data_IF_149871240720
#
_entry.id   IF_149871240720
#
_cell.length_a   1.000
_cell.length_b   1.000
_cell.length_c   1.000
_cell.angle_alpha   90.00
_cell.angle_beta   90.00
_cell.angle_gamma   90.00
#
_symmetry.space_group_name_H-M   'P 1'
#
loop_
_entity.id
_entity.type
_entity.pdbx_description
1 polymer ?
#
# COMPACT_ATOMS: atom_id res chain seq x y z
N UNK A 1 9.42 26.53 17.84
CA UNK A 1 10.16 25.17 17.74
C UNK A 1 10.97 24.09 18.93
N UNK A 2 11.22 25.01 19.78
CA UNK A 2 11.81 24.09 21.01
C UNK A 2 11.25 23.17 21.69
N UNK A 3 9.92 23.10 21.36
CA UNK A 3 8.95 22.46 22.41
C UNK A 3 8.96 21.13 21.17
N UNK A 4 8.59 21.46 20.05
CA UNK A 4 8.74 20.46 19.03
C UNK A 4 10.54 19.87 18.81
N UNK A 5 11.01 20.76 18.88
CA UNK A 5 12.28 19.34 19.62
C UNK A 5 12.66 18.73 20.55
N UNK A 6 12.15 19.49 21.29
CA UNK A 6 11.76 17.98 22.79
C UNK A 6 11.25 17.04 22.73
N UNK A 7 10.04 17.23 22.01
CA UNK A 7 9.17 16.02 21.99
C UNK A 7 9.92 14.94 20.51
N UNK A 8 10.47 15.30 19.56
CA UNK A 8 11.05 14.61 18.55
C UNK A 8 11.74 13.80 19.18
N UNK A 9 12.91 14.06 20.11
CA UNK A 9 13.82 13.69 21.10
C UNK A 9 13.00 12.55 22.33
N UNK A 10 11.87 12.91 22.93
CA UNK A 10 11.05 11.78 24.16
C UNK A 10 10.80 10.89 23.02
N UNK A 11 10.14 11.22 21.36
CA UNK A 11 9.86 10.15 20.51
C UNK A 11 10.69 9.04 20.48
N UNK A 12 11.73 9.55 20.26
CA UNK A 12 13.00 8.97 19.72
C UNK A 12 13.70 8.13 21.09
N UNK A 13 13.43 8.54 21.86
CA UNK A 13 14.09 7.35 23.26
C UNK A 13 12.99 6.83 23.60
N UNK A 14 11.98 6.95 23.43
CA UNK A 14 10.85 6.14 23.00
C UNK A 14 10.87 4.79 22.24
N UNK A 15 11.95 5.04 21.19
CA UNK A 15 11.97 4.39 20.22
C UNK A 15 11.09 4.28 18.69
N UNK A 16 10.69 5.73 18.58
CA UNK A 16 10.16 6.12 17.42
C UNK A 16 11.31 5.77 16.36
N UNK A 17 10.55 4.72 14.94
CA UNK A 17 11.44 4.39 14.08
C UNK A 17 11.25 5.18 12.68
N UNK A 18 10.14 5.55 12.73
CA UNK A 18 9.61 6.70 11.46
C UNK A 18 8.59 7.72 12.14
N UNK A 19 8.16 8.93 11.51
CA UNK A 19 7.35 10.13 11.71
C UNK A 19 6.32 10.02 10.87
N UNK A 20 5.21 10.20 11.27
CA UNK A 20 3.67 10.71 10.30
C UNK A 20 3.87 12.20 10.80
N UNK A 21 3.63 13.05 9.81
CA UNK A 21 3.34 14.75 9.86
C UNK A 21 2.32 14.72 9.62
N UNK A 22 0.93 15.61 9.77
CA UNK A 22 -0.04 16.08 9.42
C UNK A 22 -0.79 17.30 10.34
N UNK A 23 -0.61 18.21 9.98
CA UNK A 23 -1.31 19.45 10.18
C UNK A 23 -2.61 19.87 9.66
N UNK A 24 -2.90 20.53 10.61
CA UNK A 24 -4.64 21.12 9.69
C UNK A 24 -4.22 22.02 8.32
N UNK A 25 -5.03 21.92 7.20
CA UNK A 25 -4.59 22.74 6.32
C UNK A 25 -3.32 22.88 5.32
N UNK A 26 -2.79 21.69 5.40
CA UNK A 26 -1.19 21.19 5.51
C UNK A 26 -1.88 20.92 3.30
N UNK A 27 -2.67 20.30 3.33
CA UNK A 27 -2.19 20.29 1.68
C UNK A 27 -2.94 21.58 0.82
N UNK A 28 -3.29 22.60 1.47
CA UNK A 28 -3.10 24.33 0.94
C UNK A 28 -2.19 24.84 1.11
N UNK A 29 -1.34 24.75 2.65
CA UNK A 29 -0.13 25.41 2.82
C UNK A 29 1.03 24.60 3.32
N UNK A 30 1.61 24.43 2.93
CA UNK A 30 3.06 23.25 3.19
C UNK A 30 3.66 23.17 4.43
N UNK A 31 4.42 24.90 4.66
CA UNK A 31 5.32 25.67 5.03
C UNK A 31 5.90 24.87 6.22
N UNK A 32 4.23 24.96 7.40
CA UNK A 32 4.28 24.44 8.79
C UNK A 32 5.30 22.84 8.86
N UNK A 33 4.32 21.95 7.68
CA UNK A 33 4.83 20.57 8.00
C UNK A 33 6.22 20.02 7.40
N UNK A 34 6.78 20.97 6.20
CA UNK A 34 8.15 21.18 6.00
C UNK A 34 8.75 21.53 6.96
N UNK A 35 8.53 22.61 7.42
CA UNK A 35 9.53 23.02 8.60
C UNK A 35 9.60 21.98 9.93
N UNK A 36 8.42 21.45 10.43
CA UNK A 36 8.69 20.72 11.21
C UNK A 36 9.36 19.26 10.41
N UNK A 37 9.50 19.08 9.05
CA UNK A 37 10.69 17.75 8.89
C UNK A 37 12.15 18.25 8.94
N UNK A 38 12.27 19.63 8.66
CA UNK A 38 13.56 19.92 8.83
C UNK A 38 13.97 19.77 10.46
N UNK A 39 13.23 20.23 11.09
CA UNK A 39 13.51 20.43 12.42
C UNK A 39 13.61 18.52 13.14
N UNK A 40 12.83 17.94 12.62
CA UNK A 40 12.97 16.57 12.49
C UNK A 40 14.08 16.03 12.06
N UNK A 41 14.65 16.57 11.06
CA UNK A 41 16.26 16.13 10.43
C UNK A 41 17.19 16.85 11.12
N UNK A 42 17.30 17.98 12.05
CA UNK A 42 17.99 18.33 12.34
C UNK A 42 18.13 17.70 13.83
N UNK A 43 16.51 17.30 14.41
CA UNK A 43 17.47 16.36 15.70
C UNK A 43 17.31 15.09 16.26
N UNK A 44 16.91 14.40 14.54
CA UNK A 44 16.82 12.66 14.06
C UNK A 44 17.73 12.70 13.18
N UNK A 45 18.37 12.93 12.78
CA UNK A 45 18.74 12.56 11.11
C UNK A 45 18.63 11.28 10.71
N UNK A 46 18.00 10.99 9.53
CA UNK A 46 18.03 9.79 9.08
C UNK A 46 17.31 8.50 9.21
N UNK A 47 15.78 9.15 10.55
CA UNK A 47 14.49 8.96 10.62
C UNK A 47 13.34 8.85 9.47
N UNK A 48 13.05 8.21 8.53
CA UNK A 48 12.01 8.67 7.90
C UNK A 48 11.21 9.56 8.26
N UNK A 49 10.60 10.14 7.38
CA UNK A 49 9.87 11.41 7.49
C UNK A 49 8.38 11.38 6.57
N UNK A 50 6.71 11.02 6.83
CA UNK A 50 5.89 11.05 5.98
C UNK A 50 4.96 12.55 6.36
N UNK A 51 5.17 13.28 5.31
CA UNK A 51 4.79 14.74 5.26
C UNK A 51 3.13 14.57 4.66
N UNK A 52 2.19 15.04 5.35
CA UNK A 52 0.53 14.83 4.65
C UNK A 52 -0.08 15.26 3.47
N UNK A 53 0.99 16.71 3.16
CA UNK A 53 0.64 17.11 1.45
C UNK A 53 1.32 16.77 0.97
N UNK A 54 2.47 15.72 0.94
CA UNK A 54 2.81 14.76 0.02
C UNK A 54 2.45 13.71 -0.06
N UNK A 55 1.94 13.28 0.72
CA UNK A 55 1.00 11.67 0.78
C UNK A 55 -0.09 11.93 -0.04
N UNK A 56 -1.34 12.52 0.88
CA UNK A 56 -2.71 13.02 0.79
C UNK A 56 -2.72 14.26 0.66
N UNK A 57 -2.86 15.04 -0.53
CA UNK A 57 -3.05 16.52 -0.24
C UNK A 57 -4.43 16.80 -0.33
N UNK A 58 -5.34 16.16 0.35
CA UNK A 58 -6.71 16.64 0.14
C UNK A 58 -7.36 16.85 1.46
N UNK A 59 -8.59 17.74 1.20
CA UNK A 59 -9.08 17.98 2.21
C UNK A 59 -9.25 16.83 3.54
N UNK A 60 -9.69 16.88 4.81
CA UNK A 60 -10.53 15.73 5.19
C UNK A 60 -8.84 15.61 6.41
N UNK A 61 -8.93 15.99 7.45
CA UNK A 61 -7.95 15.43 8.10
C UNK A 61 -7.60 14.21 9.18
N UNK A 62 -8.68 13.34 9.46
CA UNK A 62 -8.46 12.22 9.89
C UNK A 62 -8.09 11.62 8.86
N UNK A 63 -8.98 11.10 7.90
CA UNK A 63 -7.76 10.00 6.37
C UNK A 63 -6.84 10.30 6.11
N UNK A 64 -6.25 11.63 6.29
CA UNK A 64 -4.87 12.23 5.98
C UNK A 64 -4.12 11.75 6.92
N UNK A 65 -4.33 11.71 8.17
CA UNK A 65 -3.79 11.42 9.27
C UNK A 65 -3.48 9.92 8.81
N UNK A 66 -4.82 9.37 8.62
CA UNK A 66 -4.78 7.69 8.79
C UNK A 66 -3.34 7.53 7.73
N UNK A 67 -4.09 8.03 6.54
CA UNK A 67 -2.65 7.46 4.97
C UNK A 67 -1.59 7.62 5.41
N UNK A 68 -0.92 9.29 6.17
CA UNK A 68 0.18 9.44 6.56
C UNK A 68 0.78 8.36 7.29
N UNK A 69 -0.11 8.18 8.70
CA UNK A 69 0.57 7.01 9.40
C UNK A 69 0.76 5.32 8.36
N UNK A 70 -0.16 4.91 8.16
CA UNK A 70 0.38 4.20 6.98
C UNK A 70 1.02 3.89 6.52
N UNK A 71 1.93 5.41 5.76
CA UNK A 71 2.85 5.47 5.05
C UNK A 71 4.15 5.79 5.55
N UNK A 72 4.00 6.20 6.56
CA UNK A 72 5.16 6.45 7.71
C UNK A 72 5.34 4.82 8.09
N UNK A 73 4.40 4.02 8.43
CA UNK A 73 4.84 2.37 8.75
C UNK A 73 5.33 1.58 8.09
N UNK A 74 4.87 1.42 6.65
CA UNK A 74 5.10 0.82 5.67
C UNK A 74 6.65 1.20 4.65
N UNK A 75 6.51 2.40 4.94
CA UNK A 75 7.74 2.99 3.71
C UNK A 75 9.12 2.32 4.15
N UNK A 76 9.75 2.26 5.28
CA UNK A 76 10.77 2.15 5.50
C UNK A 76 11.03 0.90 4.83
N UNK A 77 10.01 -0.17 5.25
CA UNK A 77 10.23 -1.68 4.91
C UNK A 77 10.46 -1.83 3.40
N UNK A 78 9.19 -1.00 2.63
CA UNK A 78 8.66 -1.06 1.78
C UNK A 78 10.30 -0.62 0.77
N UNK A 79 10.73 0.39 1.12
CA UNK A 79 12.11 1.22 0.08
C UNK A 79 13.01 0.00 0.41
N UNK A 80 13.39 -0.93 1.75
CA UNK A 80 14.39 -1.06 2.00
C UNK A 80 14.34 -2.86 0.87
N UNK A 81 12.87 -3.18 0.95
CA UNK A 81 12.38 -4.28 0.26
C UNK A 81 12.95 -4.67 -1.29
N UNK A 82 11.96 -2.85 -2.09
CA UNK A 82 12.77 -2.76 -3.45
C UNK A 82 13.88 -2.60 -3.51
N UNK A 83 14.04 -1.70 -2.92
CA UNK A 83 15.72 -1.27 -3.07
C UNK A 83 16.57 -2.24 -3.26
N UNK A 84 16.53 -3.41 -2.52
CA UNK A 84 16.81 -4.65 -2.37
C UNK A 84 16.53 -5.60 -3.88
N UNK A 85 15.32 -5.52 -4.10
CA UNK A 85 15.31 -6.04 -4.88
C UNK A 85 15.54 -5.52 -6.32
N UNK A 86 15.70 -4.71 -6.76
CA UNK A 86 16.21 -3.62 -8.01
C UNK A 86 18.00 -3.81 -7.88
N UNK A 87 18.51 -3.59 -6.69
CA UNK A 87 20.10 -4.24 -6.89
C UNK A 87 20.63 -5.43 -7.26
N UNK A 88 19.70 -6.12 -6.53
CA UNK A 88 19.66 -7.48 -7.26
C UNK A 88 19.65 -7.93 -8.38
N UNK A 89 18.53 -7.55 -8.55
CA UNK A 89 18.35 -7.67 -10.32
C UNK A 89 19.31 -6.74 -11.38
N UNK A 90 19.54 -5.71 -10.65
CA UNK A 90 21.23 -5.06 -11.78
C UNK A 90 22.36 -5.91 -11.31
N UNK A 91 22.62 -6.48 -10.55
CA UNK A 91 23.49 -7.64 -10.27
C UNK A 91 23.93 -8.36 -11.01
N UNK A 92 22.46 -8.90 -11.72
CA UNK A 92 22.18 -9.88 -12.36
C UNK A 92 22.01 -9.76 -13.84
N UNK A 93 22.49 -8.52 -14.09
CA UNK A 93 22.46 -8.14 -15.51
C UNK A 93 20.91 -6.98 -16.01
N UNK A 94 20.05 -6.90 -15.44
CA UNK A 94 19.10 -6.11 -15.64
C UNK A 94 19.21 -4.37 -15.62
N UNK A 95 19.42 -4.24 -16.67
CA UNK A 95 19.71 -2.66 -17.28
C UNK A 95 19.45 -1.55 -16.41
N UNK A 96 17.61 -1.63 -16.70
CA UNK A 96 17.08 -0.63 -16.27
C UNK A 96 16.49 -1.63 -14.58
N UNK A 97 15.80 0.07 -13.97
CA UNK A 97 15.49 0.00 -12.69
C UNK A 97 13.80 -0.58 -12.85
N UNK A 98 13.76 -1.23 -12.08
CA UNK A 98 11.98 -1.87 -11.66
C UNK A 98 11.37 -0.61 -11.74
N UNK A 99 9.89 -1.73 -12.43
CA UNK A 99 8.45 -0.30 -11.82
C UNK A 99 7.81 -1.29 -11.01
N UNK A 100 6.99 -0.89 -10.29
CA UNK A 100 6.08 -1.55 -9.12
C UNK A 100 4.63 -1.23 -9.95
N UNK A 101 3.39 -1.67 -10.19
CA UNK A 101 2.47 -1.70 -10.40
C UNK A 101 1.69 -0.78 -9.02
N UNK A 102 1.08 0.44 -9.18
CA UNK A 102 0.45 1.08 -8.21
C UNK A 102 -1.02 0.89 -7.71
N UNK A 103 -1.21 0.77 -6.69
CA UNK A 103 -3.15 0.73 -6.59
C UNK A 103 -4.09 1.29 -7.17
N UNK A 104 -3.54 2.52 -8.25
CA UNK A 104 -4.50 2.73 -9.54
C UNK A 104 -4.25 2.30 -10.72
N UNK A 105 -3.15 1.19 -10.79
CA UNK A 105 -2.65 1.05 -12.00
C UNK A 105 -1.63 1.40 -13.04
N UNK A 106 -1.48 2.68 -12.76
CA UNK A 106 -0.04 3.07 -13.13
C UNK A 106 1.07 2.22 -12.57
N UNK A 107 2.10 2.81 -13.13
CA UNK A 107 3.65 2.40 -12.20
C UNK A 107 4.89 3.60 -11.91
N UNK A 108 5.58 2.87 -10.47
CA UNK A 108 6.16 3.88 -10.21
C UNK A 108 7.27 3.16 -10.05
N UNK A 109 8.61 4.39 -10.11
CA UNK A 109 9.90 3.89 -9.78
C UNK A 109 10.73 3.27 -8.36
N UNK A 110 10.97 2.05 -8.42
CA UNK A 110 11.80 1.45 -7.01
C UNK A 110 12.27 2.98 -6.31
N UNK A 111 13.28 3.61 -6.61
CA UNK A 111 13.76 4.84 -5.99
C UNK A 111 12.59 5.70 -5.40
N UNK A 112 11.41 5.42 -5.78
CA UNK A 112 10.19 6.52 -5.41
C UNK A 112 8.88 5.81 -4.06
N UNK A 113 9.30 4.57 -4.30
CA UNK A 113 8.17 3.95 -3.72
C UNK A 113 8.08 3.56 -2.40
N UNK A 114 9.37 3.96 -1.31
CA UNK A 114 9.56 4.16 -0.12
C UNK A 114 8.51 5.33 0.56
N UNK A 115 8.75 6.71 -0.42
CA UNK A 115 8.14 7.92 -0.03
C UNK A 115 6.90 7.70 -0.06
N UNK A 116 5.98 7.32 -1.20
CA UNK A 116 4.60 6.85 -1.33
C UNK A 116 4.26 5.37 -1.09
N UNK A 117 4.77 5.07 -0.32
CA UNK A 117 4.48 3.47 -0.31
C UNK A 117 3.23 3.11 0.09
N UNK A 118 1.86 3.45 0.80
CA UNK A 118 0.77 3.56 0.67
C UNK A 118 0.28 3.61 -0.89
N UNK A 119 0.60 3.60 -1.58
CA UNK A 119 0.39 4.04 -3.71
C UNK A 119 0.36 2.53 -3.88
N UNK A 120 1.14 1.86 -3.28
CA UNK A 120 1.59 -0.11 -4.00
C UNK A 120 0.44 -0.74 -2.92
N UNK A 121 -0.57 -0.39 -2.42
CA UNK A 121 -0.90 -1.56 -1.44
C UNK A 121 -1.94 -2.05 -2.61
N UNK A 122 -2.05 -3.13 -2.98
CA UNK A 122 -2.90 -4.25 -3.83
C UNK A 122 -2.57 -4.10 -4.74
N UNK A 123 -1.18 -3.71 -5.42
CA UNK A 123 -0.72 -3.59 -6.31
C UNK A 123 -0.62 -5.04 -7.29
N UNK A 124 -0.69 -6.00 -6.60
CA UNK A 124 -0.65 -7.27 -7.11
C UNK A 124 -1.93 -7.93 -8.14
N UNK A 125 -3.17 -7.52 -7.29
CA UNK A 125 -3.97 -7.55 -7.77
C UNK A 125 -5.03 -7.03 -8.68
N UNK A 126 -4.28 -5.67 -8.77
CA UNK A 126 -4.57 -4.21 -9.82
C UNK A 126 -3.69 -4.71 -11.00
N UNK A 127 -2.25 -5.20 -10.84
CA UNK A 127 -1.47 -5.54 -11.52
C UNK A 127 -2.19 -7.10 -12.76
N UNK A 128 -3.09 -7.41 -12.27
CA UNK A 128 -3.86 -9.18 -12.73
C UNK A 128 -4.97 -8.35 -13.92
N UNK A 129 -5.53 -7.19 -12.86
CA UNK A 129 -6.34 -6.25 -13.66
C UNK A 129 -5.88 -5.32 -15.10
N UNK A 130 -5.02 -4.84 -14.54
CA UNK A 130 -4.17 -4.18 -15.29
C UNK A 130 -3.96 -4.72 -16.87
N UNK A 131 -3.43 -5.94 -16.72
CA UNK A 131 -3.08 -7.20 -17.68
C UNK A 131 -4.18 -7.61 -18.64
N UNK A 132 -5.34 -7.97 -17.50
CA UNK A 132 -6.03 -8.71 -18.35
C UNK A 132 -7.26 -7.90 -19.40
N UNK A 133 -7.47 -6.55 -18.77
CA UNK A 133 -8.34 -5.33 -19.37
C UNK A 133 -7.30 -5.61 -20.91
N UNK A 134 -5.88 -5.56 -20.67
CA UNK A 134 -4.73 -5.35 -22.02
C UNK A 134 -5.06 -6.64 -22.98
N UNK A 135 -5.14 -7.90 -22.57
CA UNK A 135 -6.00 -9.01 -23.38
C UNK A 135 -7.17 -8.65 -23.27
N UNK A 136 -7.84 -8.13 -22.94
CA UNK A 136 -9.23 -7.86 -23.23
C UNK A 136 -9.63 -6.98 -24.61
N UNK A 137 -8.63 -6.20 -24.34
CA UNK A 137 -8.06 -5.32 -26.12
C UNK A 137 -7.99 -5.94 -27.02
N UNK A 138 -6.80 -6.97 -26.62
CA UNK A 138 -6.04 -7.70 -27.78
C UNK A 138 -7.54 -8.95 -28.28
N UNK A 139 -8.60 -9.65 -27.75
CA UNK A 139 -9.33 -10.20 -28.01
C UNK A 139 -10.72 -9.79 -27.94
N UNK A 140 -11.18 -8.75 -28.35
CA UNK A 140 -12.15 -8.09 -28.02
C UNK A 140 -13.48 -8.33 -27.27
N UNK A 141 -12.91 -8.34 -26.02
CA UNK A 141 -13.84 -8.67 -24.80
C UNK A 141 -13.94 -7.28 -23.73
N UNK A 142 -14.21 -6.70 -23.87
CA UNK A 142 -14.81 -5.44 -23.08
C UNK A 142 -15.69 -5.80 -21.76
N UNK A 143 -15.54 -6.88 -21.45
CA UNK A 143 -16.75 -7.26 -20.09
C UNK A 143 -15.90 -8.35 -19.84
N UNK A 144 -15.08 -7.80 -18.42
CA UNK A 144 -14.29 -9.13 -17.81
C UNK A 144 -14.45 -9.08 -16.53
N UNK A 145 -14.17 -10.39 -16.08
CA UNK A 145 -14.03 -10.70 -14.57
C UNK A 145 -13.01 -11.17 -13.88
N UNK A 146 -12.48 -10.28 -13.59
CA UNK A 146 -10.52 -11.41 -13.13
C UNK A 146 -11.04 -12.38 -11.71
N UNK A 147 -10.71 -12.95 -11.12
CA UNK A 147 -10.24 -14.01 -10.26
C UNK A 147 -8.80 -14.06 -9.80
N UNK A 148 -8.34 -13.75 -8.88
CA UNK A 148 -7.00 -14.04 -8.34
C UNK A 148 -7.18 -14.49 -6.88
N UNK A 149 -6.53 -16.07 -7.15
CA UNK A 149 -6.78 -16.90 -5.89
C UNK A 149 -5.01 -16.95 -5.45
N UNK A 150 -4.77 -16.04 -4.50
CA UNK A 150 -3.67 -16.46 -3.61
C UNK A 150 -3.50 -17.52 -2.87
N UNK A 151 -2.64 -17.52 -1.70
CA UNK A 151 -2.59 -18.77 -0.66
C UNK A 151 -3.45 -18.10 0.71
N UNK A 152 -3.57 -16.30 0.71
CA UNK A 152 -4.44 -15.95 1.93
C UNK A 152 -5.97 -15.60 1.45
N UNK A 153 -6.16 -14.89 -0.03
CA UNK A 153 -6.78 -14.49 0.03
C UNK A 153 -7.23 -14.69 -1.90
N UNK A 154 -8.83 -14.32 -2.15
CA UNK A 154 -9.20 -14.26 -3.33
C UNK A 154 -10.11 -13.01 -3.92
N UNK A 155 -9.03 -12.40 -4.99
CA UNK A 155 -9.13 -10.83 -5.15
C UNK A 155 -10.05 -10.98 -6.47
N UNK A 156 -11.18 -10.66 -6.64
CA UNK A 156 -12.42 -10.21 -7.63
C UNK A 156 -11.77 -8.85 -7.77
N UNK A 157 -11.65 -8.38 -9.68
CA UNK A 157 -11.85 -7.43 -9.82
C UNK A 157 -12.76 -7.20 -11.58
N UNK A 158 -13.84 -6.37 -11.73
CA UNK A 158 -14.53 -5.54 -12.41
C UNK A 158 -13.92 -5.30 -14.08
N UNK A 159 -14.32 -5.56 -14.89
CA UNK A 159 -13.97 -4.49 -16.14
C UNK A 159 -15.15 -4.36 -16.60
N UNK A 160 -16.10 -3.38 -16.81
CA UNK A 160 -16.92 -2.77 -18.01
C UNK A 160 -16.57 -1.77 -18.73
N UNK A 161 -16.77 -2.13 -20.09
CA UNK A 161 -16.52 -0.77 -21.15
C UNK A 161 -14.59 -1.07 -21.10
N UNK A 162 -14.14 -1.73 -20.99
CA UNK A 162 -12.37 -1.46 -21.15
C UNK A 162 -12.52 -0.52 -20.29
N UNK A 163 -12.84 -0.10 -19.40
CA UNK A 163 -12.38 0.72 -17.83
C UNK A 163 -12.48 -0.01 -16.59
N UNK A 164 -11.03 0.42 -15.92
CA UNK A 164 -11.18 0.07 -14.29
C UNK A 164 -12.04 1.03 -13.57
N UNK A 165 -12.99 0.18 -12.79
CA UNK A 165 -13.73 1.11 -11.35
C UNK A 165 -12.50 1.63 -10.52
N UNK A 166 -12.72 3.29 -10.34
CA UNK A 166 -11.70 3.15 -9.12
C UNK A 166 -12.71 3.48 -7.81
N UNK A 167 -11.92 3.14 -6.31
CA UNK A 167 -12.78 3.90 -5.24
C UNK A 167 -11.96 5.32 -5.01
N UNK A 168 -12.47 6.10 -4.61
CA UNK A 168 -11.94 7.29 -4.51
C UNK A 168 -11.73 7.04 -3.03
N UNK A 169 -11.94 6.49 -2.15
CA UNK A 169 -12.16 6.76 -0.69
C UNK A 169 -11.80 4.84 -0.47
N UNK A 170 -11.03 4.19 -0.55
CA UNK A 170 -10.50 3.09 -0.01
C UNK A 170 -10.50 2.60 0.96
N UNK A 171 -11.33 1.63 1.68
CA UNK A 171 -11.00 0.80 3.11
C UNK A 171 -9.95 0.03 3.00
N UNK A 172 -9.20 -0.19 3.91
CA UNK A 172 -7.96 -0.83 4.30
C UNK A 172 -8.86 -1.74 5.57
N UNK A 173 -8.01 -3.08 5.45
CA UNK A 173 -9.17 -3.85 6.55
C UNK A 173 -9.65 -3.47 8.08
N UNK A 174 -10.41 -4.17 8.47
CA UNK A 174 -10.76 -3.16 10.12
C UNK A 174 -11.35 -1.25 9.32
N UNK A 175 -11.64 -1.36 8.17
CA UNK A 175 -12.34 -0.11 7.70
C UNK A 175 -11.67 1.31 8.03
N UNK A 176 -9.84 1.06 8.57
CA UNK A 176 -9.23 1.96 8.08
C UNK A 176 -9.34 2.55 6.58
N UNK A 177 -9.72 4.26 6.90
CA UNK A 177 -9.82 4.74 5.09
C UNK A 177 -8.79 5.51 5.05
N UNK A 178 -8.43 5.37 3.69
CA UNK A 178 -7.37 5.66 3.08
C UNK A 178 -7.66 6.64 1.70
N UNK A 179 -7.02 8.33 2.02
CA UNK A 179 -7.39 9.08 0.92
C UNK A 179 -7.13 8.95 -0.86
N UNK A 180 -5.72 7.70 -0.69
CA UNK A 180 -5.51 7.69 -2.25
C UNK A 180 -6.59 7.14 -2.88
N UNK A 181 -7.13 7.57 -4.32
CA UNK A 181 -7.93 6.42 -5.05
C UNK A 181 -7.30 5.42 -5.43
N UNK A 182 -8.08 3.79 -5.63
CA UNK A 182 -7.18 2.97 -5.84
C UNK A 182 -8.64 2.07 -6.85
N UNK A 183 -7.76 1.32 -8.25
CA UNK A 183 -8.86 0.28 -8.03
C UNK A 183 -10.03 -0.36 -7.36
N UNK A 184 -10.89 -0.70 -7.69
CA UNK A 184 -11.49 -0.94 -7.05
C UNK A 184 -11.60 -2.81 -6.89
N UNK A 185 -11.52 -3.25 -6.00
CA UNK A 185 -11.33 -4.55 -5.59
C UNK A 185 -12.37 -5.22 -4.56
N UNK A 186 -12.55 -6.38 -4.76
CA UNK A 186 -13.28 -7.04 -3.82
C UNK A 186 -12.31 -8.19 -3.45
N UNK A 187 -12.13 -8.43 -2.09
CA UNK A 187 -10.75 -9.45 -1.78
C UNK A 187 -11.55 -10.14 -0.73
N UNK A 188 -11.68 -11.52 -0.73
CA UNK A 188 -12.12 -12.55 0.02
C UNK A 188 -11.07 -12.82 0.77
N UNK A 189 -11.15 -12.93 1.96
CA UNK A 189 -10.37 -14.06 3.19
C UNK A 189 -10.04 -15.11 2.74
N UNK A 190 -10.13 -16.43 1.50
CA UNK A 190 -10.63 -17.29 1.65
C UNK A 190 -9.11 -17.58 0.57
N UNK A 191 -7.91 -18.14 0.38
CA UNK A 191 -7.12 -18.26 -0.20
C UNK A 191 -7.12 -20.23 -0.19
N UNK A 192 -5.61 -20.30 -1.39
CA UNK A 192 -5.68 -22.12 -1.36
C UNK A 192 -5.13 -22.19 0.25
N UNK A 193 -4.54 -21.50 1.17
CA UNK A 193 -4.18 -22.00 1.92
C UNK A 193 -5.17 -21.87 3.09
N UNK A 194 -6.51 -21.37 3.45
CA UNK A 194 -7.45 -21.36 4.31
C UNK A 194 -7.97 -22.54 4.48
N UNK A 195 -8.53 -22.75 6.18
CA UNK A 195 -8.75 -23.87 6.12
C UNK A 195 -10.08 -24.24 6.21
N UNK A 196 -10.93 -24.28 5.59
CA UNK A 196 -11.95 -24.86 5.77
C UNK A 196 -12.68 -25.83 6.51
N UNK A 197 -13.81 -25.46 7.76
CA UNK A 197 -14.13 -26.20 8.65
C UNK A 197 -15.60 -26.24 9.02
N UNK A 198 -16.30 -27.07 9.54
CA UNK A 198 -17.63 -26.96 10.28
C UNK A 198 -17.94 -26.62 10.91
N UNK A 199 -19.23 -26.31 11.83
CA UNK A 199 -20.04 -26.30 12.78
C UNK A 199 -20.53 -27.03 12.73
N UNK A 200 -21.13 -28.02 11.84
CA UNK A 200 -22.42 -28.73 12.12
C UNK A 200 -23.51 -28.30 11.39
N UNK A 201 -23.79 -26.82 10.82
CA UNK A 201 -24.22 -26.13 10.32
C UNK A 201 -24.23 -25.86 9.48
N UNK A 202 -22.96 -24.90 9.38
CA UNK A 202 -22.41 -23.99 8.33
C UNK A 202 -20.99 -24.80 8.11
N UNK A 203 -20.88 -24.22 6.65
CA UNK A 203 -19.16 -24.44 6.37
C UNK A 203 -18.96 -23.06 6.15
N UNK A 204 -17.28 -22.52 7.04
CA UNK A 204 -16.64 -22.09 7.13
C UNK A 204 -15.28 -21.84 6.45
N UNK A 205 -14.88 -20.80 6.11
CA UNK A 205 -13.47 -20.48 5.30
C UNK A 205 -12.78 -19.72 6.07
N UNK A 206 -11.19 -20.01 6.55
CA UNK A 206 -10.66 -19.33 7.53
C UNK A 206 -11.52 -18.83 8.94
N UNK A 207 -11.28 -18.26 10.02
CA UNK A 207 -9.75 -16.97 9.50
C UNK A 207 -8.18 -18.45 9.76
N UNK A 208 -8.20 -19.56 10.26
CA UNK A 208 -7.41 -20.60 10.42
C UNK A 208 -6.46 -20.44 8.63
N UNK A 209 -5.19 -20.42 8.67
CA UNK A 209 -4.68 -21.00 7.39
C UNK A 209 -3.52 -21.76 8.21
N UNK A 210 -3.14 -23.11 6.79
CA UNK A 210 -1.98 -23.59 6.80
C UNK A 210 -0.62 -22.89 6.72
N UNK A 211 -0.79 -21.47 6.25
CA UNK A 211 0.66 -20.73 5.62
C UNK A 211 1.16 -21.31 5.18
N UNK A 212 2.28 -20.99 4.84
CA UNK A 212 3.40 -21.20 3.41
C UNK A 212 4.46 -22.11 4.25
N UNK A 213 4.36 -22.80 5.48
CA UNK A 213 5.14 -23.82 6.04
C UNK A 213 4.65 -24.39 7.32
N UNK A 214 3.82 -25.33 7.49
CA UNK A 214 4.08 -26.62 6.15
C UNK A 214 3.87 -26.09 5.01
N UNK A 215 2.10 -25.47 4.67
CA UNK A 215 1.48 -25.13 3.76
C UNK A 215 0.50 -26.09 3.66
N UNK A 216 -0.42 -25.96 2.91
CA UNK A 216 -1.70 -26.91 2.31
C UNK A 216 -1.03 -28.02 1.30
N UNK A 217 -1.96 -29.66 1.45
CA UNK A 217 -1.40 -30.74 1.19
C UNK A 217 -1.17 -30.56 -0.26
N UNK A 218 -1.55 -29.44 -1.09
CA UNK A 218 -1.72 -29.73 -2.77
C UNK A 218 -0.29 -28.45 -3.11
N UNK A 219 0.21 -28.89 -2.27
CA UNK A 219 1.34 -27.45 -2.72
C UNK A 219 3.13 -28.81 -2.65
#
# INVERSE_FOLDING_TARGET
EDALRRSVRELVADGAESFAVCLLWAFRNAEHEERVATICEEVAPGIPISLSHQIAPKMGEFERAVTTVINAYIGPLTQEYIGDLDRGLAADGLANSIQVITSTGGAARAANVGQQAVSIVNSGPVGGLVAARFLGDQLGHDKIITADMGGTSFDVGLIDGNTLEEDPRPFLDQGLPVTLPAVKLITIGAGGGSIAWTDGYRLHVGPQSAGANPGPAAY
#
